data_IF_149531802632
#
_entry.id   IF_149531802632
#
_cell.length_a   1.000
_cell.length_b   1.000
_cell.length_c   1.000
_cell.angle_alpha   90.00
_cell.angle_beta   90.00
_cell.angle_gamma   90.00
#
_symmetry.space_group_name_H-M   'P 1'
#
loop_
_entity.id
_entity.type
_entity.pdbx_description
1 polymer ?
#
# COMPACT_ATOMS: atom_id res chain seq x y z
N UNK A 1 -8.41 -3.16 17.25
CA UNK A 1 -7.83 -1.67 16.49
C UNK A 1 -6.16 -1.87 16.71
N UNK A 2 -6.22 -1.51 14.67
CA UNK A 2 -4.81 -1.11 14.26
C UNK A 2 -4.10 0.17 14.01
N UNK A 3 -3.15 0.98 15.06
CA UNK A 3 -2.69 1.80 14.96
C UNK A 3 -1.54 1.64 14.69
N UNK A 4 -0.93 1.99 13.16
CA UNK A 4 0.62 2.01 12.89
C UNK A 4 0.74 1.96 10.93
N UNK A 5 1.63 1.98 10.59
CA UNK A 5 2.24 1.40 9.19
C UNK A 5 1.34 0.29 9.05
N UNK A 6 1.52 0.10 7.34
CA UNK A 6 0.68 -1.34 6.85
C UNK A 6 1.27 -2.46 7.40
N UNK A 7 2.56 -2.85 8.34
CA UNK A 7 2.68 -4.20 8.79
C UNK A 7 1.69 -4.51 9.97
N UNK A 8 1.69 -3.14 10.79
CA UNK A 8 0.77 -2.98 11.68
C UNK A 8 -0.39 -3.55 11.56
N UNK A 9 -0.84 -2.41 10.50
CA UNK A 9 -2.18 -2.88 9.98
C UNK A 9 -2.65 -4.42 9.30
N UNK A 10 -1.25 -5.27 8.51
CA UNK A 10 -1.79 -6.09 8.22
C UNK A 10 -1.90 -6.90 9.64
N UNK A 11 -0.94 -6.96 10.50
CA UNK A 11 -1.54 -8.13 11.38
C UNK A 11 -2.55 -7.66 12.07
N UNK A 12 -3.04 -6.62 12.12
CA UNK A 12 -4.78 -6.47 12.76
C UNK A 12 -5.62 -7.12 11.80
N UNK A 13 -5.16 -7.34 10.51
CA UNK A 13 -6.20 -7.71 9.91
C UNK A 13 -6.12 -9.34 9.86
N UNK A 14 -5.00 -9.63 9.70
CA UNK A 14 -4.47 -11.40 10.30
C UNK A 14 -5.04 -11.60 11.68
N UNK A 15 -4.74 -10.99 12.50
CA UNK A 15 -5.66 -11.25 14.15
C UNK A 15 -7.24 -11.08 14.48
N UNK A 16 -7.88 -10.35 13.32
CA UNK A 16 -9.13 -10.48 13.28
C UNK A 16 -9.59 -11.24 12.44
N UNK A 17 -9.12 -12.09 11.29
CA UNK A 17 -9.48 -12.86 10.70
C UNK A 17 -9.45 -14.56 11.18
N UNK A 18 -7.48 -14.50 12.19
CA UNK A 18 -7.84 -16.07 12.93
C UNK A 18 -8.28 -16.01 14.27
N UNK A 19 -9.12 -15.06 14.77
CA UNK A 19 -9.84 -15.48 15.74
C UNK A 19 -10.53 -15.95 15.65
N UNK A 20 -11.65 -16.01 14.31
CA UNK A 20 -12.43 -16.71 13.72
C UNK A 20 -12.53 -18.05 13.23
N UNK A 21 -11.21 -17.93 12.39
CA UNK A 21 -11.24 -18.92 11.98
C UNK A 21 -10.28 -19.81 12.08
N UNK A 22 -10.28 -21.07 12.53
CA UNK A 22 -9.29 -22.37 13.08
C UNK A 22 -8.10 -22.74 11.90
N UNK A 23 -7.25 -22.72 12.85
CA UNK A 23 -6.17 -23.18 12.04
C UNK A 23 -5.03 -22.59 12.24
N UNK A 24 -3.94 -22.49 10.98
CA UNK A 24 -2.61 -21.38 11.82
C UNK A 24 -3.00 -20.92 10.04
N UNK A 25 -2.12 -19.37 10.42
CA UNK A 25 -2.27 -18.32 9.26
C UNK A 25 -1.83 -18.59 8.00
N UNK A 26 -0.72 -19.55 7.98
CA UNK A 26 -0.25 -20.18 6.64
C UNK A 26 -1.43 -20.98 5.56
N UNK A 27 -2.72 -21.57 6.52
CA UNK A 27 -3.51 -22.33 5.62
C UNK A 27 -4.49 -21.01 4.92
N UNK A 28 -4.30 -19.55 5.31
CA UNK A 28 -5.05 -18.92 4.75
C UNK A 28 -4.51 -17.73 4.02
N UNK A 29 -3.48 -17.87 3.51
CA UNK A 29 -2.20 -17.55 2.69
C UNK A 29 -2.61 -17.75 1.32
N UNK A 30 -3.22 -16.93 0.68
CA UNK A 30 -3.79 -16.74 -0.77
C UNK A 30 -4.73 -16.11 -0.99
N UNK A 31 -5.44 -17.01 -2.09
CA UNK A 31 -7.00 -15.80 -2.27
C UNK A 31 -8.06 -16.68 -2.19
N UNK A 32 -9.19 -15.46 -0.94
CA UNK A 32 -10.53 -15.84 -0.67
C UNK A 32 -10.59 -17.21 0.05
N UNK A 33 -9.76 -17.91 0.91
CA UNK A 33 -9.45 -19.22 1.72
C UNK A 33 -10.10 -19.26 3.43
N UNK A 34 -10.23 -17.58 3.56
CA UNK A 34 -11.02 -17.76 4.78
C UNK A 34 -12.54 -17.51 4.71
N UNK A 35 -13.24 -18.28 5.37
CA UNK A 35 -14.27 -18.91 5.06
C UNK A 35 -15.21 -18.04 5.84
N UNK A 36 -14.74 -17.23 7.18
CA UNK A 36 -15.49 -16.26 7.70
C UNK A 36 -15.66 -15.10 8.19
N UNK A 37 -15.89 -14.01 7.98
CA UNK A 37 -15.66 -12.94 8.48
C UNK A 37 -14.95 -12.68 10.07
N UNK A 38 -13.59 -11.59 9.91
CA UNK A 38 -13.17 -11.89 11.49
C UNK A 38 -14.06 -11.12 12.43
N UNK A 39 -13.21 -11.03 13.69
CA UNK A 39 -14.06 -9.89 14.66
C UNK A 39 -14.11 -8.65 14.23
N UNK A 40 -14.68 -7.46 14.57
CA UNK A 40 -14.64 -5.96 14.18
C UNK A 40 -13.38 -5.37 14.40
N UNK A 41 -13.17 -4.45 13.33
CA UNK A 41 -11.38 -4.04 13.37
C UNK A 41 -11.81 -2.68 12.52
N UNK A 42 -10.95 -1.85 13.18
CA UNK A 42 -10.89 -0.62 13.29
C UNK A 42 -9.01 -0.52 12.72
N UNK A 43 -8.81 0.67 11.37
CA UNK A 43 -7.44 0.75 11.45
C UNK A 43 -7.36 2.50 11.25
N UNK A 44 -6.13 2.54 11.47
CA UNK A 44 -5.64 3.85 12.02
C UNK A 44 -4.19 3.81 11.27
N UNK A 45 -4.06 4.17 10.00
CA UNK A 45 -2.63 4.76 9.31
C UNK A 45 -1.55 5.35 10.00
N UNK A 46 -0.74 5.37 10.35
CA UNK A 46 0.40 6.45 10.77
C UNK A 46 1.10 6.65 9.86
N UNK A 47 1.63 6.32 8.56
CA UNK A 47 1.85 6.63 7.56
C UNK A 47 1.28 6.58 6.41
N UNK A 48 1.42 7.44 5.21
CA UNK A 48 0.93 7.62 3.90
C UNK A 48 1.13 6.49 2.27
N UNK A 49 0.87 5.35 2.06
CA UNK A 49 1.43 4.80 0.93
C UNK A 49 1.14 3.68 0.76
N UNK A 50 1.34 2.30 1.50
CA UNK A 50 0.60 0.97 1.76
C UNK A 50 -0.65 0.64 0.98
N UNK A 51 -1.91 1.59 1.38
CA UNK A 51 -3.11 1.19 1.59
C UNK A 51 -3.42 0.24 1.95
N UNK A 52 -2.90 -0.64 3.09
CA UNK A 52 -2.96 -1.31 3.24
C UNK A 52 -4.52 -1.46 4.56
N UNK A 53 -4.99 0.05 4.42
CA UNK A 53 -6.17 0.35 5.17
C UNK A 53 -7.26 0.34 4.89
N UNK A 54 -7.07 0.52 2.92
CA UNK A 54 -8.45 0.12 2.20
C UNK A 54 -7.94 -1.18 1.50
N UNK A 55 -7.09 -1.87 1.22
CA UNK A 55 -6.81 -2.95 0.49
C UNK A 55 -7.62 -4.25 1.13
N UNK A 56 -7.80 -5.14 0.27
CA UNK A 56 -8.35 -6.86 0.82
C UNK A 56 -7.24 -7.62 1.46
N UNK A 57 -5.89 -7.21 1.06
CA UNK A 57 -4.68 -8.00 1.37
C UNK A 57 -4.00 -7.83 2.62
N UNK A 58 -3.46 -8.60 3.44
CA UNK A 58 -2.57 -8.26 4.72
C UNK A 58 -1.59 -9.23 4.18
N UNK A 59 -0.35 -9.11 4.29
CA UNK A 59 0.46 -9.22 3.88
C UNK A 59 1.69 -10.00 5.04
N UNK A 60 1.87 -10.97 5.52
CA UNK A 60 3.03 -12.16 6.00
C UNK A 60 3.98 -12.88 5.85
N UNK A 61 5.27 -12.94 6.56
CA UNK A 61 6.28 -13.47 6.20
C UNK A 61 5.76 -15.01 7.06
N UNK A 62 6.17 -15.93 6.71
CA UNK A 62 6.13 -17.25 7.15
C UNK A 62 7.49 -17.49 7.66
N UNK A 63 8.07 -17.54 9.22
CA UNK A 63 9.15 -17.30 9.88
C UNK A 63 9.90 -18.74 9.38
N UNK A 64 9.18 -19.53 8.78
CA UNK A 64 9.96 -20.78 8.66
C UNK A 64 10.39 -21.32 7.39
N UNK A 65 9.33 -20.94 6.65
CA UNK A 65 10.09 -21.15 5.04
C UNK A 65 10.26 -19.51 4.76
N UNK A 66 9.90 -18.28 5.35
CA UNK A 66 10.50 -16.61 4.67
C UNK A 66 9.77 -16.37 3.54
N UNK A 67 8.80 -17.19 2.90
CA UNK A 67 7.87 -16.83 2.18
C UNK A 67 7.05 -15.46 2.97
N UNK A 68 7.02 -14.55 1.83
CA UNK A 68 6.05 -13.24 2.17
C UNK A 68 4.87 -13.70 1.31
N UNK A 69 3.68 -13.63 1.91
CA UNK A 69 2.27 -14.17 1.09
C UNK A 69 1.58 -13.05 1.85
N UNK A 70 0.16 -13.25 0.96
CA UNK A 70 -0.72 -12.36 1.19
C UNK A 70 -2.04 -13.26 1.51
N UNK A 71 -2.48 -13.09 2.89
CA UNK A 71 -3.88 -13.20 2.86
C UNK A 71 -5.15 -12.20 2.47
N UNK A 72 -5.82 -12.83 1.05
CA UNK A 72 -6.47 -11.95 0.08
C UNK A 72 -7.63 -12.69 0.28
N UNK A 73 -8.51 -11.31 0.87
CA UNK A 73 -10.01 -11.91 1.32
C UNK A 73 -10.89 -9.94 1.56
N UNK A 74 -12.14 -10.35 1.22
CA UNK A 74 -12.96 -9.47 2.11
C UNK A 74 -13.35 -9.73 3.31
N UNK A 75 -13.10 -10.36 3.57
CA UNK A 75 -12.91 -10.50 5.67
C UNK A 75 -11.44 -9.89 6.02
N UNK A 76 -10.30 -9.50 5.04
CA UNK A 76 -9.58 -8.96 5.32
C UNK A 76 -9.59 -7.33 5.90
N UNK A 77 -10.68 -6.82 4.97
CA UNK A 77 -10.98 -4.97 4.94
C UNK A 77 -11.82 -5.15 6.65
N UNK A 78 -10.62 -3.56 6.87
CA UNK A 78 -11.60 -2.88 7.92
C UNK A 78 -12.57 -2.86 7.93
N UNK A 79 -13.58 -2.60 9.16
CA UNK A 79 -15.15 -2.15 9.08
C UNK A 79 -14.68 -0.93 9.44
N UNK A 80 -14.36 -0.30 10.01
CA UNK A 80 -13.91 1.23 10.40
C UNK A 80 -12.47 1.52 9.99
N UNK A 81 -12.08 2.63 9.17
CA UNK A 81 -10.84 3.22 8.77
C UNK A 81 -10.74 4.92 9.35
N UNK A 82 -10.01 5.31 10.17
CA UNK A 82 -9.92 6.62 10.64
C UNK A 82 -8.60 6.82 9.73
N UNK A 83 -8.24 8.28 9.23
CA UNK A 83 -7.62 8.72 8.44
C UNK A 83 -7.57 10.04 8.96
N UNK A 84 -6.28 10.19 9.89
CA UNK A 84 -5.82 11.64 10.41
C UNK A 84 -4.41 11.94 10.24
N UNK A 85 -4.39 12.92 9.29
CA UNK A 85 -3.18 13.84 8.76
C UNK A 85 -2.09 14.10 9.79
N UNK A 86 -2.67 14.30 11.71
CA UNK A 86 -1.73 14.08 12.69
C UNK A 86 -0.63 13.33 12.67
N UNK A 87 -1.27 11.68 12.32
CA UNK A 87 -0.28 11.15 12.41
C UNK A 87 1.41 10.97 11.37
N UNK A 88 0.89 11.49 10.17
CA UNK A 88 2.50 12.09 9.30
C UNK A 88 3.25 12.69 9.58
N UNK A 89 2.83 14.33 10.66
CA UNK A 89 3.86 14.88 11.40
C UNK A 89 4.98 14.55 11.56
N UNK A 90 4.84 13.81 12.03
CA UNK A 90 6.52 13.27 12.86
C UNK A 90 7.27 12.37 11.96
N UNK A 91 6.92 11.59 10.97
CA UNK A 91 7.33 10.48 9.88
C UNK A 91 8.70 11.02 9.56
N UNK A 92 9.70 10.58 9.59
CA UNK A 92 11.12 11.09 8.68
C UNK A 92 10.82 11.37 7.21
N UNK A 93 10.96 12.33 6.58
CA UNK A 93 11.26 13.14 5.29
C UNK A 93 11.66 12.24 4.18
N UNK A 94 12.21 11.16 4.68
CA UNK A 94 12.71 10.03 4.28
C UNK A 94 12.07 8.92 4.11
N UNK A 95 11.56 8.36 4.76
CA UNK A 95 10.19 7.54 5.02
C UNK A 95 8.84 7.98 4.68
N UNK A 96 8.45 9.41 4.63
CA UNK A 96 7.25 9.78 4.30
C UNK A 96 7.51 10.30 2.49
N UNK A 97 8.48 10.17 1.87
CA UNK A 97 9.07 10.17 0.22
C UNK A 97 8.52 8.67 -0.20
N UNK A 98 9.33 7.57 0.43
CA UNK A 98 9.64 6.69 0.22
C UNK A 98 7.83 5.66 0.17
N UNK A 99 7.08 6.15 1.32
CA UNK A 99 5.80 5.70 1.22
C UNK A 99 4.62 6.13 0.36
N UNK A 100 4.81 7.59 0.30
CA UNK A 100 4.31 8.52 -0.51
C UNK A 100 4.75 8.06 -1.84
N UNK A 101 6.05 7.41 -2.42
CA UNK A 101 6.51 6.50 -3.84
C UNK A 101 5.68 5.04 -4.13
N UNK A 102 5.12 4.38 -2.85
CA UNK A 102 4.34 3.60 -2.98
C UNK A 102 3.11 3.43 -3.56
N UNK A 103 2.43 4.97 -2.74
CA UNK A 103 0.74 5.40 -3.16
C UNK A 103 0.61 5.48 -4.52
N UNK A 104 2.05 6.30 -4.79
CA UNK A 104 2.43 6.49 -7.03
C UNK A 104 2.17 4.84 -7.52
N UNK A 105 3.03 4.21 -6.94
CA UNK A 105 3.41 2.45 -7.72
C UNK A 105 1.81 2.04 -7.90
N UNK A 106 1.33 2.05 -6.44
CA UNK A 106 -0.05 1.51 -6.52
C UNK A 106 -0.48 1.99 -7.83
N UNK A 107 -1.39 3.11 -7.57
CA UNK A 107 -2.40 3.88 -8.73
C UNK A 107 -1.59 3.65 -9.94
N UNK A 108 -0.43 3.77 -10.12
CA UNK A 108 -0.04 3.65 -11.85
C UNK A 108 0.17 2.28 -12.56
N UNK A 109 0.35 1.55 -11.34
CA UNK A 109 0.13 -0.20 -11.97
C UNK A 109 -1.24 -0.91 -11.99
N UNK A 110 -2.12 0.26 -11.55
CA UNK A 110 -3.53 -0.87 -11.44
C UNK A 110 -3.90 -0.04 -12.65
N UNK A 111 -3.54 0.80 -13.27
CA UNK A 111 -4.07 1.49 -14.53
C UNK A 111 -3.07 0.80 -15.65
N UNK A 112 -2.39 0.09 -15.08
CA UNK A 112 -1.63 -0.94 -16.37
C UNK A 112 -1.15 -2.18 -16.42
N UNK A 113 -2.58 -2.54 -15.19
CA UNK A 113 -2.54 -4.36 -15.47
C UNK A 113 -3.99 -4.92 -16.17
N UNK A 114 -3.35 -6.13 -16.11
CA UNK A 114 -4.71 -6.77 -17.00
C UNK A 114 -5.92 -6.94 -16.51
N UNK A 115 -6.31 -6.55 -15.32
CA UNK A 115 -7.75 -6.87 -14.26
C UNK A 115 -8.31 -5.31 -14.01
N UNK A 116 -7.65 -4.55 -14.90
CA UNK A 116 -8.12 -2.90 -14.63
C UNK A 116 -9.48 -2.82 -15.27
N UNK A 117 -10.36 -2.06 -14.33
CA UNK A 117 -11.43 -1.52 -14.57
C UNK A 117 -11.90 -0.26 -14.26
N UNK A 118 -12.94 0.46 -14.50
CA UNK A 118 -13.43 1.68 -14.50
C UNK A 118 -13.31 2.60 -12.92
N UNK A 119 -13.67 1.60 -12.19
CA UNK A 119 -13.67 1.94 -10.73
C UNK A 119 -12.46 1.65 -10.41
N UNK A 120 -11.82 0.82 -10.21
CA UNK A 120 -10.60 1.10 -9.90
C UNK A 120 -9.68 2.14 -10.73
N UNK A 121 -9.58 2.54 -11.96
CA UNK A 121 -8.90 3.37 -12.89
C UNK A 121 -9.56 5.10 -11.78
N UNK A 122 -10.92 4.98 -11.88
CA UNK A 122 -11.03 6.25 -10.99
C UNK A 122 -10.34 6.50 -9.69
N UNK A 123 -10.33 5.39 -9.11
CA UNK A 123 -9.76 5.82 -7.74
C UNK A 123 -8.31 6.15 -7.64
N UNK A 124 -7.60 5.71 -8.75
CA UNK A 124 -6.19 5.42 -9.41
C UNK A 124 -5.56 6.82 -9.68
N UNK A 125 -6.81 7.46 -10.89
CA UNK A 125 -6.35 8.87 -11.51
C UNK A 125 -6.67 9.55 -10.18
N UNK A 126 -7.51 9.84 -9.54
CA UNK A 126 -7.51 10.58 -8.01
C UNK A 126 -6.51 10.64 -7.90
N UNK A 127 -5.85 9.48 -7.47
CA UNK A 127 -4.63 8.78 -6.26
C UNK A 127 -3.46 9.68 -6.98
N UNK A 128 -3.14 9.50 -8.28
CA UNK A 128 -2.14 10.04 -8.77
C UNK A 128 -1.88 11.53 -9.38
N UNK A 129 -3.40 12.13 -9.13
CA UNK A 129 -3.84 13.43 -9.21
C UNK A 129 -3.37 14.21 -8.09
N UNK A 130 -3.83 13.65 -6.63
CA UNK A 130 -3.29 13.83 -5.28
C UNK A 130 -1.75 13.93 -4.96
N UNK A 131 -1.08 12.62 -5.58
CA UNK A 131 0.51 12.55 -5.84
C UNK A 131 0.75 13.82 -6.55
N UNK A 132 0.35 14.24 -7.89
CA UNK A 132 0.92 15.36 -8.27
C UNK A 132 0.93 16.82 -7.42
N UNK A 133 -0.39 17.01 -6.97
CA UNK A 133 -0.79 17.86 -6.55
C UNK A 133 0.31 18.01 -5.27
N UNK A 134 0.35 17.54 -4.49
CA UNK A 134 1.86 17.38 -3.18
C UNK A 134 3.15 17.36 -4.09
N UNK A 135 3.75 16.83 -4.75
CA UNK A 135 4.94 16.81 -5.41
C UNK A 135 5.25 18.19 -5.87
N UNK A 136 4.62 18.42 -7.11
CA UNK A 136 4.92 19.60 -7.80
C UNK A 136 4.46 20.36 -7.59
N UNK A 137 4.10 21.02 -5.96
CA UNK A 137 4.04 22.06 -5.49
C UNK A 137 5.25 22.87 -4.94
N UNK A 138 5.10 24.18 -4.88
CA UNK A 138 6.55 24.97 -4.12
C UNK A 138 6.58 25.43 -2.92
N UNK A 139 5.75 24.14 -2.29
CA UNK A 139 5.60 23.94 -0.63
C UNK A 139 6.26 23.12 -0.38
N UNK A 140 6.39 23.40 1.25
CA UNK A 140 6.98 21.89 1.77
C UNK A 140 6.22 20.84 1.42
N UNK A 141 6.20 19.45 1.55
CA UNK A 141 5.78 18.36 1.29
C UNK A 141 4.56 18.01 2.16
N UNK A 142 5.35 18.42 3.39
CA UNK A 142 4.59 17.66 4.87
C UNK A 142 4.02 18.89 5.36
N UNK A 143 3.24 20.29 4.87
CA UNK A 143 2.46 21.02 5.06
C UNK A 143 1.42 20.21 5.78
N UNK A 144 -0.18 20.89 6.42
CA UNK A 144 -1.65 19.87 6.99
C UNK A 144 -1.78 19.48 5.81
N UNK A 145 -2.28 20.36 4.92
CA UNK A 145 -3.17 20.07 3.33
C UNK A 145 -2.35 18.73 2.37
N UNK A 146 -0.96 19.20 1.99
CA UNK A 146 -0.51 17.81 1.77
C UNK A 146 -0.38 16.55 2.67
N UNK A 147 -0.24 16.66 3.90
CA UNK A 147 -0.53 15.18 4.24
C UNK A 147 -1.93 14.83 4.23
N UNK A 148 -3.19 15.32 4.37
CA UNK A 148 -3.66 15.25 4.00
C UNK A 148 -4.00 14.75 2.23
N UNK A 149 -3.71 14.99 1.76
CA UNK A 149 -3.72 14.73 0.21
C UNK A 149 -3.27 13.56 0.09
N UNK A 150 -1.77 13.23 0.66
CA UNK A 150 -1.19 11.98 0.37
C UNK A 150 -2.00 10.40 1.50
N UNK A 151 -2.81 11.15 2.62
CA UNK A 151 -3.23 10.13 3.21
C UNK A 151 -4.21 9.84 2.58
N UNK A 152 -5.50 10.26 1.89
CA UNK A 152 -6.51 10.45 0.87
C UNK A 152 -5.94 9.22 -0.46
N UNK A 153 -4.69 9.68 -0.97
CA UNK A 153 -4.14 9.32 -2.18
C UNK A 153 -3.39 7.76 -1.58
N UNK A 154 -3.23 7.59 -0.51
CA UNK A 154 -2.69 6.08 -0.12
C UNK A 154 -4.03 5.60 0.01
N UNK A 155 -5.16 5.72 0.59
CA UNK A 155 -6.53 5.15 0.86
C UNK A 155 -6.86 4.57 -0.58
N UNK A 156 -7.28 5.83 -1.44
CA UNK A 156 -7.94 5.01 -2.49
C UNK A 156 -6.52 4.25 -3.85
N UNK A 157 -5.38 4.41 -3.53
CA UNK A 157 -4.51 3.64 -4.20
C UNK A 157 -4.54 2.65 -3.84
N UNK A 158 -4.66 2.12 -2.45
CA UNK A 158 -5.31 0.66 -1.80
C UNK A 158 -6.77 -0.04 -2.31
N UNK A 159 -7.57 0.92 -2.71
CA UNK A 159 -8.92 0.58 -2.87
C UNK A 159 -8.40 -0.18 -4.45
N UNK A 160 -7.79 0.95 -5.33
CA UNK A 160 -7.60 0.47 -6.72
C UNK A 160 -6.95 -0.94 -6.81
N UNK A 161 -5.79 -1.38 -5.87
CA UNK A 161 -5.06 -2.40 -6.03
C UNK A 161 -6.11 -3.73 -5.95
N UNK A 162 -6.76 -3.35 -4.49
CA UNK A 162 -8.06 -4.25 -4.37
C UNK A 162 -9.07 -4.52 -5.17
N UNK A 163 -9.44 -3.91 -6.28
CA UNK A 163 -9.82 -4.55 -7.11
C UNK A 163 -9.16 -4.44 -8.73
N UNK A 164 -7.96 -3.82 -9.20
CA UNK A 164 -7.28 -4.43 -10.34
C UNK A 164 -5.95 -5.22 -10.17
N UNK A 165 -5.38 -5.61 -9.10
CA UNK A 165 -3.75 -5.77 -8.66
C UNK A 165 -2.90 -4.77 -8.97
N UNK A 166 -1.68 -5.66 -8.84
CA UNK A 166 -0.64 -4.36 -9.11
C UNK A 166 0.33 -5.41 -10.10
N UNK A 167 0.90 -4.59 -11.08
CA UNK A 167 1.90 -4.66 -12.04
C UNK A 167 3.28 -5.49 -11.79
N UNK A 168 4.13 -5.17 -12.60
CA UNK A 168 5.46 -5.58 -12.36
C UNK A 168 5.87 -5.62 -11.63
N UNK A 169 6.34 -4.09 -10.83
CA UNK A 169 6.67 -3.22 -9.94
C UNK A 169 6.91 -4.22 -8.73
N UNK A 170 6.12 -4.57 -8.21
CA UNK A 170 5.46 -4.60 -6.87
C UNK A 170 6.10 -6.46 -6.57
N UNK A 171 5.59 -6.59 -7.67
CA UNK A 171 5.95 -8.54 -7.68
C UNK A 171 7.71 -8.45 -7.28
N UNK A 172 8.14 -7.89 -8.08
CA UNK A 172 9.75 -8.06 -8.38
C UNK A 172 9.90 -7.63 -6.78
N UNK A 173 10.05 -6.20 -6.34
CA UNK A 173 10.00 -5.25 -5.15
C UNK A 173 9.82 -6.73 -3.96
N UNK A 174 8.79 -7.02 -3.68
CA UNK A 174 8.41 -8.08 -2.94
C UNK A 174 9.31 -9.24 -2.94
N UNK A 175 10.21 -9.91 -4.02
CA UNK A 175 10.73 -10.59 -3.83
C UNK A 175 12.30 -10.26 -3.18
N UNK A 176 12.51 -9.22 -3.73
CA UNK A 176 13.92 -8.45 -3.31
C UNK A 176 13.69 -8.09 -2.03
N UNK A 177 13.06 -7.27 -1.35
CA UNK A 177 12.54 -7.30 0.05
C UNK A 177 12.27 -8.04 0.91
N UNK A 178 11.89 -9.75 0.33
CA UNK A 178 11.95 -10.72 1.06
C UNK A 178 13.14 -11.27 1.58
N UNK A 179 14.30 -11.38 0.52
CA UNK A 179 15.35 -11.81 0.28
C UNK A 179 16.96 -11.35 0.69
N UNK A 180 16.79 -9.61 0.83
CA UNK A 180 17.37 -8.66 1.41
C UNK A 180 16.98 -8.07 2.56
N UNK A 181 15.93 -8.30 3.14
CA UNK A 181 14.97 -7.83 4.87
C UNK A 181 15.08 -6.30 4.48
N UNK A 182 14.91 -5.70 3.22
CA UNK A 182 14.80 -4.24 3.05
C UNK A 182 13.37 -4.09 3.56
N UNK A 183 13.04 -2.41 3.41
CA UNK A 183 12.03 -1.82 3.71
C UNK A 183 11.09 -1.95 2.44
N UNK A 184 9.91 -2.57 2.23
CA UNK A 184 8.93 -2.49 0.88
C UNK A 184 9.27 -1.15 0.12
N UNK A 185 8.80 -0.03 0.71
CA UNK A 185 8.46 1.07 0.40
C UNK A 185 10.09 1.44 -0.84
N UNK A 186 11.38 1.80 -0.12
CA UNK A 186 12.13 1.70 -0.32
C UNK A 186 12.98 1.06 -1.21
N UNK A 187 12.37 -0.59 -1.46
CA UNK A 187 12.60 -1.55 -2.69
C UNK A 187 11.81 -0.87 -3.60
N UNK A 188 10.41 -0.98 -3.76
CA UNK A 188 9.83 0.15 -4.76
C UNK A 188 10.61 0.91 -5.06
N UNK A 189 11.25 1.80 -4.86
CA UNK A 189 12.12 3.06 -5.37
C UNK A 189 13.27 2.53 -6.27
N UNK A 190 14.18 1.30 -5.16
CA UNK A 190 15.16 0.57 -6.11
C UNK A 190 14.85 -0.05 -7.35
N UNK A 191 13.46 -1.07 -7.17
CA UNK A 191 12.95 -1.54 -8.46
C UNK A 191 12.73 -0.64 -9.35
N UNK A 192 11.71 0.60 -9.23
CA UNK A 192 11.23 1.42 -10.19
C UNK A 192 12.94 2.00 -11.32
N UNK A 193 14.05 2.32 -10.54
CA UNK A 193 15.02 2.51 -11.15
C UNK A 193 15.76 1.83 -12.05
N UNK A 194 15.79 0.32 -12.06
CA UNK A 194 16.12 -0.78 -12.83
C UNK A 194 15.06 -1.30 -13.87
N UNK A 195 13.68 -0.87 -13.76
CA UNK A 195 12.54 -0.79 -14.64
C UNK A 195 12.18 -0.08 -15.60
N UNK A 196 12.61 0.86 -15.30
CA UNK A 196 12.33 2.32 -15.81
C UNK A 196 11.98 2.03 -17.48
N UNK A 197 12.66 0.93 -18.49
CA UNK A 197 11.91 0.50 -19.74
C UNK A 197 10.42 0.06 -19.82
N UNK A 198 10.35 -0.11 -18.68
CA UNK A 198 8.27 -0.41 -18.91
C UNK A 198 7.60 0.58 -18.78
N UNK A 199 8.29 1.43 -17.90
CA UNK A 199 7.40 2.66 -17.55
C UNK A 199 8.28 4.04 -17.80
N UNK A 200 8.43 4.33 -18.74
CA UNK A 200 9.02 5.22 -19.00
C UNK A 200 8.25 7.00 -18.74
N UNK A 201 7.14 6.77 -18.99
CA UNK A 201 6.30 8.16 -18.55
C UNK A 201 6.41 8.49 -16.76
N UNK A 202 5.58 7.20 -16.24
CA UNK A 202 6.08 7.12 -14.82
C UNK A 202 7.20 7.35 -14.04
N UNK A 203 8.40 6.84 -14.91
CA UNK A 203 10.06 7.16 -13.64
C UNK A 203 10.07 8.23 -14.18
N UNK A 204 9.59 9.20 -15.43
CA UNK A 204 10.07 10.78 -15.41
C UNK A 204 9.28 11.46 -14.66
N UNK A 205 8.41 11.02 -14.21
CA UNK A 205 7.58 11.34 -12.90
C UNK A 205 7.95 11.16 -11.44
N UNK A 206 8.40 9.91 -11.47
CA UNK A 206 9.21 9.70 -10.51
C UNK A 206 10.11 10.40 -9.66
N UNK A 207 11.14 10.29 -11.44
CA UNK A 207 12.14 11.03 -10.95
C UNK A 207 12.16 12.71 -10.73
N UNK A 208 11.23 13.64 -10.90
CA UNK A 208 11.02 14.68 -10.44
C UNK A 208 10.46 15.17 -9.11
N UNK A 209 9.43 14.01 -8.60
CA UNK A 209 8.90 14.11 -7.19
C UNK A 209 10.27 13.45 -6.26
N UNK A 210 11.55 12.95 -6.93
CA UNK A 210 13.19 13.19 -6.20
C UNK A 210 13.34 13.77 -5.83
N UNK A 211 12.89 15.29 -6.11
CA UNK A 211 13.74 16.78 -6.36
C UNK A 211 12.87 17.37 -5.12
N UNK A 212 11.48 17.23 -4.92
CA UNK A 212 11.39 17.75 -3.63
C UNK A 212 11.20 17.46 -2.66
#
# INVERSE_FOLDING_TARGET
IGIGGGSTLDITKAVSVMLINKGKTSNYQGWDLANKKGVFKIGIPTISGTGSESSRTCVLINSKTKIKLGINSNYSLFDQIILDPIFLKTVPKQQYFYTAMDTFFHSFESLKGNFRNPISDAYSEVSLKLCDEVFNSNQNIKTKTNREKLMIASYLGGMAIAGSYVGLLHPISAGISSVLKTPHCLTNCYVMEKIQKYYPAEFKKYQNYKKS
#
